data_IF_928965395637
#
_entry.id   IF_928965395637
#
_cell.length_a   1.000
_cell.length_b   1.000
_cell.length_c   1.000
_cell.angle_alpha   90.00
_cell.angle_beta   90.00
_cell.angle_gamma   90.00
#
_symmetry.space_group_name_H-M   'P 1'
#
loop_
_entity.id
_entity.type
_entity.pdbx_description
1 polymer ?
#
# COMPACT_ATOMS: atom_id res chain seq x y z
N UNK A 1 -28.69 5.69 -2.43
CA UNK A 1 -28.95 6.66 -4.06
C UNK A 1 -28.55 6.22 -4.90
N UNK A 2 -29.00 6.23 -6.20
CA UNK A 2 -28.94 6.02 -7.58
C UNK A 2 -27.40 5.18 -7.52
N UNK A 3 -26.35 5.90 -7.39
CA UNK A 3 -25.11 5.55 -7.53
C UNK A 3 -24.86 4.12 -6.49
N UNK A 4 -25.78 3.53 -5.60
CA UNK A 4 -25.26 2.58 -4.99
C UNK A 4 -26.35 1.79 -5.83
N UNK A 5 -27.22 1.79 -6.90
CA UNK A 5 -27.73 0.81 -7.41
C UNK A 5 -27.21 -0.05 -8.29
N UNK A 6 -26.93 -1.57 -8.17
CA UNK A 6 -26.54 -2.51 -8.69
C UNK A 6 -27.05 -2.56 -10.51
N UNK A 7 -28.22 -1.80 -10.66
CA UNK A 7 -28.96 -1.72 -12.28
C UNK A 7 -28.05 -0.50 -12.91
N UNK A 8 -26.93 0.44 -12.45
CA UNK A 8 -26.27 1.41 -13.44
C UNK A 8 -24.86 0.73 -13.36
N UNK A 9 -24.28 -0.13 -12.09
CA UNK A 9 -22.73 -0.65 -12.24
C UNK A 9 -21.52 0.45 -12.11
N UNK A 10 -21.94 1.37 -11.97
CA UNK A 10 -21.02 2.57 -11.95
C UNK A 10 -19.68 2.27 -11.09
N UNK A 11 -20.12 1.37 -9.56
CA UNK A 11 -19.41 1.51 -8.63
C UNK A 11 -18.37 -0.15 -8.96
N UNK A 12 -17.47 -0.48 -8.83
CA UNK A 12 -16.79 -1.84 -8.76
C UNK A 12 -17.12 -2.51 -7.56
N UNK A 13 -18.15 -3.45 -7.53
CA UNK A 13 -18.23 -4.47 -6.28
C UNK A 13 -17.04 -5.67 -6.28
N UNK A 14 -16.12 -5.33 -6.82
CA UNK A 14 -14.93 -6.40 -6.40
C UNK A 14 -14.31 -6.24 -5.55
N UNK A 15 -13.94 -5.04 -5.09
CA UNK A 15 -13.61 -5.21 -3.16
C UNK A 15 -14.67 -5.18 -2.39
N UNK A 16 -15.43 -5.24 -2.31
CA UNK A 16 -16.87 -5.78 -1.25
C UNK A 16 -16.92 -7.34 -1.46
N UNK A 17 -16.96 -7.60 -2.56
CA UNK A 17 -16.42 -9.38 -2.88
C UNK A 17 -15.25 -10.07 -2.15
N UNK A 18 -14.55 -9.33 -2.15
CA UNK A 18 -12.93 -9.97 -1.46
C UNK A 18 -13.82 -10.00 -0.14
N UNK A 19 -14.23 -8.94 0.36
CA UNK A 19 -14.52 -8.67 2.07
C UNK A 19 -15.29 -9.37 2.74
N UNK A 20 -16.77 -9.97 1.54
CA UNK A 20 -17.82 -10.77 1.67
C UNK A 20 -17.64 -12.02 1.85
N UNK A 21 -16.13 -12.83 1.16
CA UNK A 21 -16.06 -14.14 1.85
C UNK A 21 -15.34 -14.46 3.23
N UNK A 22 -14.82 -13.06 3.80
CA UNK A 22 -14.26 -13.21 5.01
C UNK A 22 -15.77 -12.80 5.75
N UNK A 23 -16.12 -12.04 5.85
CA UNK A 23 -17.62 -11.57 6.57
C UNK A 23 -18.81 -12.49 6.60
N UNK A 24 -18.45 -14.07 5.01
CA UNK A 24 -19.46 -15.01 5.33
C UNK A 24 -19.10 -16.24 6.38
N UNK A 25 -17.40 -15.96 6.28
CA UNK A 25 -16.91 -17.02 7.48
C UNK A 25 -17.52 -16.54 8.53
N UNK A 26 -17.18 -15.64 9.14
CA UNK A 26 -17.78 -14.81 10.71
C UNK A 26 -19.30 -14.77 10.73
N UNK A 27 -19.96 -15.16 9.49
CA UNK A 27 -21.40 -15.01 9.84
C UNK A 27 -21.75 -16.05 10.11
N UNK A 28 -21.14 -17.20 9.95
CA UNK A 28 -21.56 -18.49 9.99
C UNK A 28 -20.78 -18.80 11.22
N UNK A 29 -19.68 -18.58 11.69
CA UNK A 29 -18.92 -18.56 13.04
C UNK A 29 -19.92 -18.31 14.33
N UNK A 30 -20.72 -16.75 14.04
CA UNK A 30 -21.23 -15.93 14.86
C UNK A 30 -22.90 -15.99 15.11
N UNK A 31 -23.46 -16.89 14.46
CA UNK A 31 -24.82 -17.39 14.36
C UNK A 31 -25.77 -16.06 13.56
N UNK A 32 -24.69 -15.58 12.49
CA UNK A 32 -25.64 -14.44 11.85
C UNK A 32 -26.03 -13.04 12.32
N UNK A 33 -25.14 -12.98 13.82
CA UNK A 33 -25.22 -11.45 14.32
C UNK A 33 -24.29 -10.49 13.75
N UNK A 34 -25.09 -9.47 13.34
CA UNK A 34 -24.65 -8.62 11.86
C UNK A 34 -23.31 -7.71 12.63
N UNK A 35 -23.65 -7.56 14.17
CA UNK A 35 -22.82 -6.49 14.52
C UNK A 35 -21.51 -7.32 15.37
N UNK A 36 -21.49 -8.57 15.41
CA UNK A 36 -20.38 -9.40 16.05
C UNK A 36 -19.49 -9.37 14.50
N UNK A 37 -19.66 -9.59 13.59
CA UNK A 37 -19.14 -9.82 12.06
C UNK A 37 -18.85 -8.64 12.05
N UNK A 38 -19.83 -6.93 11.77
CA UNK A 38 -18.31 -5.39 11.45
C UNK A 38 -17.09 -5.91 12.41
N UNK A 39 -17.62 -6.20 13.84
CA UNK A 39 -16.70 -5.65 14.60
C UNK A 39 -15.08 -6.89 14.06
N UNK A 40 -15.91 -7.76 14.00
CA UNK A 40 -14.27 -8.78 13.37
C UNK A 40 -13.84 -8.63 12.20
N UNK A 41 -14.55 -8.02 11.45
CA UNK A 41 -14.09 -7.35 9.54
C UNK A 41 -12.84 -6.04 10.31
N UNK A 42 -13.57 -5.29 11.25
CA UNK A 42 -12.64 -4.23 11.67
C UNK A 42 -10.94 -4.69 12.46
N UNK A 43 -11.45 -5.93 13.49
CA UNK A 43 -10.55 -6.22 14.13
C UNK A 43 -9.49 -6.77 12.79
N UNK A 44 -9.72 -6.94 12.30
CA UNK A 44 -8.84 -7.90 11.23
C UNK A 44 -8.23 -6.61 10.48
N UNK A 45 -8.97 -5.35 10.06
CA UNK A 45 -8.54 -4.45 9.49
C UNK A 45 -7.21 -3.71 10.28
N UNK A 46 -7.61 -3.59 11.66
CA UNK A 46 -6.61 -3.04 12.64
C UNK A 46 -5.17 -4.04 12.52
N UNK A 47 -5.18 -5.28 12.24
CA UNK A 47 -4.24 -5.96 12.56
C UNK A 47 -3.48 -5.95 11.36
N UNK A 48 -4.18 -6.44 10.18
CA UNK A 48 -3.54 -5.39 8.51
C UNK A 48 -2.81 -4.49 8.84
N UNK A 49 -3.61 -3.38 9.08
CA UNK A 49 -3.27 -1.58 9.39
C UNK A 49 -2.09 -1.81 10.02
N UNK A 50 -1.96 -2.10 11.05
CA UNK A 50 -0.75 -2.41 12.14
C UNK A 50 0.92 -2.82 11.17
N UNK A 51 0.38 -4.48 10.55
CA UNK A 51 1.43 -4.75 10.05
C UNK A 51 1.89 -3.53 9.08
N UNK A 52 1.14 -2.89 8.22
CA UNK A 52 1.37 -2.15 6.98
C UNK A 52 2.60 -0.94 7.58
N UNK A 53 1.73 -0.66 8.54
CA UNK A 53 2.53 0.78 9.25
C UNK A 53 3.58 0.25 9.94
N UNK A 54 4.02 -0.90 10.67
CA UNK A 54 5.10 -1.53 11.04
C UNK A 54 6.04 -1.30 9.77
N UNK A 55 5.74 -2.34 8.79
CA UNK A 55 6.67 -2.23 7.44
C UNK A 55 6.96 -1.13 6.71
N UNK A 56 6.06 -0.19 6.90
CA UNK A 56 6.67 0.93 6.49
C UNK A 56 7.41 1.93 7.96
N UNK A 57 7.25 2.08 8.95
CA UNK A 57 7.94 2.60 9.75
C UNK A 57 9.80 1.87 9.75
N UNK A 58 9.80 0.72 9.35
CA UNK A 58 10.88 -0.05 9.36
C UNK A 58 12.11 0.74 8.12
N UNK A 59 10.91 0.38 6.70
CA UNK A 59 11.82 1.02 6.02
C UNK A 59 12.57 2.25 6.03
N UNK A 60 11.33 2.96 7.08
CA UNK A 60 11.48 4.62 6.92
C UNK A 60 13.19 5.10 7.92
N UNK A 61 13.16 4.39 8.95
CA UNK A 61 14.18 4.10 9.68
C UNK A 61 15.67 3.49 9.25
N UNK A 62 15.26 2.35 8.87
CA UNK A 62 16.41 1.90 7.87
C UNK A 62 16.72 2.37 6.88
N UNK A 63 16.33 3.03 6.36
CA UNK A 63 16.81 3.79 4.92
C UNK A 63 17.25 5.34 4.71
N UNK A 64 16.22 6.11 5.42
CA UNK A 64 16.04 7.48 5.97
C UNK A 64 16.62 8.05 6.94
N UNK A 65 16.95 7.08 7.86
CA UNK A 65 17.66 7.31 9.54
C UNK A 65 16.68 7.10 10.32
N UNK A 66 16.91 7.01 11.82
CA UNK A 66 16.11 6.69 13.06
C UNK A 66 15.07 8.10 13.10
N UNK A 67 15.72 8.97 13.46
CA UNK A 67 15.01 10.84 13.41
C UNK A 67 13.77 10.82 12.51
N UNK A 68 13.99 10.37 11.47
CA UNK A 68 12.83 10.71 10.40
C UNK A 68 11.95 9.36 10.84
N UNK A 69 12.04 8.31 11.25
CA UNK A 69 11.25 7.20 11.55
C UNK A 69 10.47 7.75 12.95
N UNK A 70 11.04 8.43 13.92
CA UNK A 70 10.56 9.04 15.08
C UNK A 70 9.55 10.46 15.28
N UNK A 71 9.66 11.11 13.98
CA UNK A 71 8.80 11.98 13.66
C UNK A 71 7.35 11.20 12.78
N UNK A 72 7.68 10.12 11.70
CA UNK A 72 6.73 9.54 10.98
C UNK A 72 5.96 8.67 11.70
N UNK A 73 6.46 8.18 12.96
CA UNK A 73 5.57 7.53 14.14
C UNK A 73 4.63 8.35 14.49
N UNK A 74 5.17 9.36 15.36
CA UNK A 74 4.16 10.51 15.70
C UNK A 74 2.99 10.90 14.80
N UNK A 75 3.73 11.42 13.99
CA UNK A 75 2.80 11.72 12.79
C UNK A 75 1.70 10.83 12.69
N UNK A 76 1.46 9.60 12.54
CA UNK A 76 0.65 8.37 12.04
C UNK A 76 0.05 8.31 13.42
N UNK A 77 0.62 8.31 14.38
CA UNK A 77 -0.16 8.23 15.81
C UNK A 77 -1.08 8.95 16.18
N UNK A 78 -0.64 10.28 15.75
CA UNK A 78 -1.58 11.70 15.84
C UNK A 78 -2.68 12.02 15.15
N UNK A 79 -2.46 11.30 14.01
CA UNK A 79 -3.35 11.50 12.62
C UNK A 79 -4.83 10.66 12.88
N UNK A 80 -5.70 11.77 13.45
CA UNK A 80 -7.25 11.88 13.72
C UNK A 80 -7.43 10.87 12.20
N UNK A 81 -7.40 11.43 10.85
CA UNK A 81 -7.61 10.53 9.78
C UNK A 81 -6.95 9.32 9.86
N UNK A 82 -5.74 8.61 10.00
CA UNK A 82 -5.30 7.52 9.56
C UNK A 82 -5.99 6.70 10.83
N UNK A 83 -5.84 7.07 11.85
CA UNK A 83 -7.11 6.18 12.99
C UNK A 83 -8.36 6.15 12.37
N UNK A 84 -9.14 6.97 12.09
CA UNK A 84 -10.25 6.48 11.76
C UNK A 84 -10.69 5.55 10.28
N UNK A 85 -9.08 5.65 9.46
CA UNK A 85 -9.21 5.01 8.09
C UNK A 85 -8.76 3.76 8.30
N UNK A 86 -7.75 3.45 9.23
CA UNK A 86 -7.01 1.92 9.77
C UNK A 86 -8.50 0.60 9.82
N UNK A 87 -9.27 1.11 10.51
CA UNK A 87 -11.10 0.05 10.51
C UNK A 87 -11.95 0.65 9.64
N UNK A 88 -11.65 1.25 8.73
CA UNK A 88 -12.73 1.96 7.93
C UNK A 88 -13.02 0.28 6.86
N UNK A 89 -14.47 -0.04 6.51
CA UNK A 89 -14.69 -0.88 5.57
C UNK A 89 -14.70 0.29 4.40
N UNK A 90 -13.61 0.91 3.79
CA UNK A 90 -13.62 1.63 2.49
C UNK A 90 -12.81 1.12 1.45
N UNK A 91 -12.88 1.50 0.27
CA UNK A 91 -11.62 1.15 -0.49
C UNK A 91 -9.94 2.28 -0.25
N UNK A 92 -10.85 3.62 0.53
CA UNK A 92 -9.69 4.89 0.66
C UNK A 92 -8.62 3.44 1.86
N UNK A 93 -9.11 2.85 2.43
CA UNK A 93 -8.42 2.24 3.75
C UNK A 93 -7.27 1.04 3.15
N UNK A 94 -7.95 0.34 1.94
CA UNK A 94 -7.06 -0.44 1.21
C UNK A 94 -5.81 0.42 0.07
N UNK A 95 -6.63 1.59 -0.44
CA UNK A 95 -5.23 2.18 -0.59
C UNK A 95 -3.84 2.68 0.14
N UNK A 96 -4.59 3.04 1.67
CA UNK A 96 -3.43 3.44 2.42
C UNK A 96 -2.44 2.09 2.91
N UNK A 97 -3.60 0.62 3.14
CA UNK A 97 -2.25 -0.59 3.36
C UNK A 97 -1.26 -0.37 1.79
N UNK A 98 -1.86 -0.81 0.68
CA UNK A 98 -0.97 -0.91 -0.50
C UNK A 98 -0.06 0.11 -0.58
N UNK A 99 -0.14 1.18 -0.76
CA UNK A 99 0.49 2.37 -0.35
C UNK A 99 1.79 2.82 0.58
N UNK A 100 1.47 2.18 2.07
CA UNK A 100 2.16 2.14 3.05
C UNK A 100 3.53 0.86 2.73
N UNK A 101 2.84 -0.50 2.22
CA UNK A 101 3.97 -1.24 1.38
C UNK A 101 4.66 -0.67 0.15
N UNK A 102 4.12 -0.27 -0.74
CA UNK A 102 4.88 0.26 -1.88
C UNK A 102 5.70 1.17 -1.34
N UNK A 103 5.41 2.28 -0.58
CA UNK A 103 6.40 2.58 0.07
C UNK A 103 7.93 1.99 1.04
N UNK A 104 7.43 0.69 1.86
CA UNK A 104 8.48 -0.10 2.25
C UNK A 104 9.42 -0.80 1.39
N UNK A 105 9.11 -0.85 -0.26
CA UNK A 105 10.07 -1.34 -1.23
C UNK A 105 11.03 0.10 -1.66
N UNK A 106 9.80 0.99 -1.92
CA UNK A 106 10.32 2.53 -2.57
C UNK A 106 11.75 3.15 -1.68
N UNK A 107 11.40 3.30 -0.61
CA UNK A 107 12.71 3.82 0.10
C UNK A 107 13.71 2.90 0.23
N UNK A 108 13.35 1.62 -0.08
CA UNK A 108 15.12 1.05 -0.35
C UNK A 108 15.89 1.41 -1.16
N UNK A 109 17.19 1.19 -0.98
CA UNK A 109 18.09 2.40 -2.08
C UNK A 109 17.75 1.14 -3.46
N UNK A 110 18.59 2.03 -4.71
CA UNK A 110 18.54 1.82 -5.81
C UNK A 110 19.79 0.50 -5.84
N UNK A 111 18.97 -0.39 -6.05
CA UNK A 111 20.31 -1.73 -6.64
C UNK A 111 20.21 -2.04 -8.05
N UNK A 112 21.59 -1.68 -8.54
CA UNK A 112 22.33 -2.10 -9.85
C UNK A 112 21.78 -3.50 -10.62
N UNK A 113 21.83 -4.06 -9.40
CA UNK A 113 22.08 -5.69 -9.53
C UNK A 113 20.25 -6.72 -10.18
N UNK A 114 19.57 -5.95 -9.06
CA UNK A 114 18.18 -6.60 -9.50
C UNK A 114 17.49 -5.44 -9.33
N UNK A 115 16.07 -5.42 -10.10
CA UNK A 115 15.21 -4.72 -10.23
C UNK A 115 13.72 -5.19 -9.81
N UNK A 116 14.14 -5.94 -8.73
CA UNK A 116 12.63 -6.79 -7.94
C UNK A 116 12.30 -5.77 -6.80
N UNK A 117 12.91 -5.00 -6.64
CA UNK A 117 12.11 -3.71 -6.04
C UNK A 117 11.09 -2.81 -6.23
N UNK A 118 11.52 -2.42 -8.07
CA UNK A 118 10.73 -1.32 -8.04
C UNK A 118 9.65 -2.53 -8.96
N UNK A 119 9.78 -3.41 -9.32
CA UNK A 119 8.49 -4.72 -9.53
C UNK A 119 7.83 -4.27 -8.46
N UNK A 120 7.45 -4.62 -7.02
CA UNK A 120 7.11 -5.15 -5.86
C UNK A 120 6.40 -3.44 -5.73
N UNK A 121 7.48 -2.46 -5.88
CA UNK A 121 6.23 -1.11 -5.71
C UNK A 121 5.57 -0.87 -6.35
N UNK A 122 5.75 -1.18 -7.90
CA UNK A 122 4.77 -0.96 -9.18
C UNK A 122 3.23 -1.90 -9.11
N UNK A 123 3.36 -2.87 -8.49
CA UNK A 123 2.64 -3.89 -8.06
C UNK A 123 1.83 -3.43 -6.85
N UNK A 124 2.39 -3.06 -6.15
CA UNK A 124 1.28 -2.44 -4.93
C UNK A 124 0.91 -1.05 -4.87
N UNK A 125 1.37 -0.14 -5.73
CA UNK A 125 0.80 0.90 -6.43
C UNK A 125 -0.43 0.44 -7.20
N UNK A 126 -0.21 -0.37 -8.31
CA UNK A 126 -1.05 -0.47 -9.26
C UNK A 126 -2.42 -1.27 -8.26
N UNK A 127 -2.06 -2.14 -7.22
CA UNK A 127 -3.11 -2.95 -6.60
C UNK A 127 -4.25 -2.44 -6.09
N UNK A 128 -3.57 -1.20 -5.26
CA UNK A 128 -3.95 0.14 -4.38
C UNK A 128 -5.03 1.12 -5.59
N UNK A 129 -4.48 1.37 -6.58
CA UNK A 129 -4.95 2.49 -7.87
C UNK A 129 -5.95 1.21 -8.50
N UNK A 130 -6.20 0.05 -8.75
CA UNK A 130 -7.22 -0.62 -9.55
C UNK A 130 -8.35 -1.21 -8.60
N UNK A 131 -8.18 -1.42 -7.14
CA UNK A 131 -9.35 -2.24 -6.78
C UNK A 131 -9.35 -1.31 -5.67
N UNK A 132 -8.92 -0.35 -5.39
CA UNK A 132 -9.10 1.29 -4.44
C UNK A 132 -9.67 2.45 -4.76
N UNK A 133 -8.81 3.26 -5.61
CA UNK A 133 -8.62 4.38 -5.57
C UNK A 133 -7.67 4.82 -6.55
N UNK A 134 -8.40 5.24 -8.07
CA UNK A 134 -7.32 5.27 -9.34
C UNK A 134 -6.41 6.42 -9.04
N UNK A 135 -6.30 7.60 -8.47
CA UNK A 135 -6.05 8.57 -7.79
C UNK A 135 -4.45 8.45 -6.94
N UNK A 136 -4.76 6.87 -6.48
CA UNK A 136 -3.39 6.44 -5.71
C UNK A 136 -2.36 6.68 -6.47
N UNK A 137 -2.12 5.82 -7.83
CA UNK A 137 -1.59 6.31 -8.70
C UNK A 137 -0.29 6.98 -8.69
N UNK A 138 -0.75 7.93 -8.00
CA UNK A 138 0.13 9.21 -8.35
C UNK A 138 1.30 8.97 -7.20
N UNK A 139 1.06 8.29 -5.92
CA UNK A 139 2.28 7.83 -5.14
C UNK A 139 3.11 7.39 -5.72
N UNK A 140 2.74 6.65 -7.09
CA UNK A 140 4.17 5.70 -7.30
C UNK A 140 5.38 6.80 -8.33
N UNK A 141 4.41 7.98 -8.44
CA UNK A 141 5.03 8.96 -9.48
C UNK A 141 6.89 9.02 -9.15
N UNK A 142 6.85 9.21 -7.60
CA UNK A 142 8.41 9.82 -7.14
C UNK A 142 9.35 8.50 -7.33
N UNK A 143 8.88 7.34 -7.24
CA UNK A 143 9.28 6.26 -7.42
C UNK A 143 10.13 5.64 -8.59
N UNK A 144 8.89 5.91 -9.77
CA UNK A 144 9.03 5.69 -11.07
C UNK A 144 10.45 6.56 -11.72
N UNK A 145 10.20 7.88 -11.37
CA UNK A 145 11.18 9.20 -11.66
C UNK A 145 12.36 8.22 -11.16
N UNK A 146 12.24 7.87 -9.38
CA UNK A 146 13.83 7.72 -9.10
C UNK A 146 14.27 6.85 -9.74
N UNK A 147 13.73 5.59 -10.26
CA UNK A 147 14.87 4.13 -10.98
C UNK A 147 14.40 4.80 -12.20
N UNK A 148 13.88 5.80 -13.03
CA UNK A 148 14.37 6.28 -14.08
C UNK A 148 15.72 6.73 -14.51
N UNK A 149 16.35 7.98 -13.44
CA UNK A 149 17.41 9.01 -13.35
C UNK A 149 18.51 8.04 -12.68
N UNK A 150 18.08 7.36 -11.74
CA UNK A 150 19.55 6.61 -10.58
C UNK A 150 19.60 5.69 -11.78
N UNK A 151 18.66 4.29 -11.90
CA UNK A 151 19.07 3.22 -12.89
C UNK A 151 19.79 3.60 -13.98
N UNK A 152 18.91 4.29 -14.56
CA UNK A 152 19.96 4.90 -16.16
C UNK A 152 21.25 5.01 -16.19
N UNK A 153 21.27 6.46 -15.81
CA UNK A 153 22.89 6.65 -15.40
C UNK A 153 23.87 5.67 -14.65
N UNK A 154 23.42 4.58 -13.91
CA UNK A 154 24.21 3.66 -13.30
C UNK A 154 24.76 2.95 -14.23
N UNK A 155 23.68 2.06 -15.25
CA UNK A 155 24.11 1.53 -16.70
C UNK A 155 24.77 2.44 -17.20
N UNK A 156 24.35 2.90 -17.44
CA UNK A 156 25.47 4.07 -18.39
C UNK A 156 27.15 4.02 -17.65
N UNK A 157 27.27 4.43 -17.01
CA UNK A 157 28.62 4.81 -16.32
C UNK A 157 29.16 3.56 -15.83
N UNK A 158 28.48 2.35 -16.07
CA UNK A 158 29.21 0.54 -15.70
C UNK A 158 29.56 0.51 -17.33
N UNK A 159 28.89 0.72 -18.53
CA UNK A 159 28.73 0.43 -19.83
C UNK A 159 30.12 0.99 -20.19
N UNK A 160 29.89 2.14 -20.11
CA UNK A 160 31.26 2.95 -20.25
C UNK A 160 32.33 2.50 -19.66
N UNK A 161 32.64 2.42 -18.32
CA UNK A 161 33.59 1.58 -17.76
C UNK A 161 33.97 0.62 -18.45
N UNK A 162 33.57 -0.70 -19.26
CA UNK A 162 33.21 -1.81 -19.99
C UNK A 162 34.35 -1.38 -21.04
N UNK A 163 33.48 -0.88 -21.74
CA UNK A 163 34.33 0.18 -23.00
C UNK A 163 35.58 1.06 -23.05
N UNK A 164 35.82 1.35 -21.24
CA UNK A 164 37.40 1.60 -21.41
C UNK A 164 38.05 0.40 -21.03
N UNK A 165 37.93 -0.69 -20.63
CA UNK A 165 38.65 -2.03 -20.60
C UNK A 165 38.61 -2.78 -21.72
N UNK A 166 38.39 -3.02 -22.81
CA UNK A 166 38.75 -3.35 -24.00
C UNK A 166 39.06 -2.70 -25.37
#
# INVERSE_FOLDING_TARGET
TWEYSPTYAIKSWAYIQLHALIGNAFNFLFNHDKVKVFYAIRVIFAVICSICETLFYRSAVNNLGPRVGRYLILTMLISAGMWNASIAYLPSTFAMYTTMIAFFYALKPVSTTSGGRIYRTIFWVGLGSLLAWPFSAAVGIPAAIEELVLRTAALKNRFERIKRLI
#
